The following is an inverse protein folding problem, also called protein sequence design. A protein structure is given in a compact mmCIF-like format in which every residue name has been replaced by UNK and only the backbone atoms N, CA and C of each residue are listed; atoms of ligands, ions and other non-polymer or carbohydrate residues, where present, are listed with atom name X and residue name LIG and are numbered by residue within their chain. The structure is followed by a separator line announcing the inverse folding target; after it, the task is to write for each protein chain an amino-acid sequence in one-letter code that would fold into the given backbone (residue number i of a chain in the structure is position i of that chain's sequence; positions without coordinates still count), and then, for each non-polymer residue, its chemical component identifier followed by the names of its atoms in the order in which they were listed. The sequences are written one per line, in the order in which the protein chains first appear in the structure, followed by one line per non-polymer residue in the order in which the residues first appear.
data_IF_952548038158
#
_entry.id   IF_952548038158
#
_cell.length_a   1.000
_cell.length_b   1.000
_cell.length_c   1.000
_cell.angle_alpha   90.00
_cell.angle_beta   90.00
_cell.angle_gamma   90.00
#
_symmetry.space_group_name_H-M   'P 1'
#
loop_
_entity.id
_entity.type
_entity.pdbx_description
1 polymer ?
#
# COMPACT_ATOMS: atom_id res chain seq x y z
N UNK A 1 5.52 -13.14 -14.53
CA UNK A 1 6.50 -12.30 -14.58
C UNK A 1 7.84 -13.21 -13.50
N UNK A 2 8.83 -13.25 -14.13
CA UNK A 2 10.05 -14.18 -12.87
C UNK A 2 10.55 -12.64 -12.23
N UNK A 3 10.19 -12.73 -10.62
CA UNK A 3 10.43 -12.02 -9.89
C UNK A 3 12.12 -12.55 -9.62
N UNK A 4 13.41 -11.89 -10.16
CA UNK A 4 14.51 -11.74 -9.88
C UNK A 4 14.98 -12.04 -8.85
N UNK A 5 14.65 -10.76 -8.15
CA UNK A 5 14.84 -10.39 -6.91
C UNK A 5 13.67 -9.92 -5.88
N UNK A 6 13.13 -9.83 -4.83
CA UNK A 6 12.03 -9.11 -4.57
C UNK A 6 12.52 -7.87 -3.72
N UNK A 7 12.48 -6.79 -4.17
CA UNK A 7 13.09 -5.49 -3.12
C UNK A 7 12.22 -5.08 -2.72
N UNK A 8 11.17 -5.55 -2.48
CA UNK A 8 10.09 -4.91 -1.57
C UNK A 8 10.66 -4.62 -0.05
N UNK A 9 10.36 -3.38 0.82
CA UNK A 9 10.62 -3.27 2.02
C UNK A 9 10.42 -4.52 2.58
N UNK A 10 11.34 -4.81 3.92
CA UNK A 10 11.15 -5.83 4.57
C UNK A 10 10.12 -5.86 5.82
N UNK A 11 9.90 -4.56 6.00
CA UNK A 11 8.76 -4.20 6.94
C UNK A 11 7.04 -4.25 6.61
N UNK A 12 6.84 -4.14 5.16
CA UNK A 12 5.89 -4.82 4.33
C UNK A 12 5.89 -6.18 4.00
N UNK A 13 6.88 -7.10 3.94
CA UNK A 13 6.50 -8.32 3.77
C UNK A 13 6.87 -9.07 5.16
N UNK A 14 7.08 -8.23 6.55
CA UNK A 14 6.57 -8.67 7.68
C UNK A 14 5.52 -8.75 8.05
N UNK A 15 4.87 -7.30 8.10
CA UNK A 15 3.19 -7.34 7.49
C UNK A 15 2.64 -8.31 7.34
N UNK A 16 2.61 -8.51 5.90
CA UNK A 16 2.16 -9.22 4.83
C UNK A 16 2.38 -11.19 5.89
N UNK A 17 3.38 -11.24 5.99
CA UNK A 17 3.66 -12.32 7.18
C UNK A 17 2.57 -12.47 7.79
N UNK A 18 2.62 -11.95 8.64
CA UNK A 18 1.83 -11.25 10.29
C UNK A 18 0.54 -11.95 9.95
N UNK A 19 -0.35 -11.34 8.58
CA UNK A 19 -1.53 -11.34 8.37
C UNK A 19 -2.07 -12.57 7.59
N UNK A 20 -0.91 -13.44 6.93
CA UNK A 20 -1.11 -14.76 6.90
C UNK A 20 -2.16 -15.26 7.10
N UNK A 21 -3.52 -15.81 6.34
CA UNK A 21 -5.01 -16.27 7.06
C UNK A 21 -5.16 -17.80 5.66
N UNK A 22 -6.25 -18.45 6.08
CA UNK A 22 -6.26 -20.09 5.51
C UNK A 22 -7.06 -19.07 4.03
N UNK A 23 -7.52 -18.35 3.88
CA UNK A 23 -7.62 -18.05 2.20
C UNK A 23 -7.78 -16.11 2.39
N UNK A 24 -6.47 -15.70 2.31
CA UNK A 24 -6.31 -14.38 3.14
C UNK A 24 -4.94 -14.02 3.04
N UNK A 25 -4.81 -13.47 1.39
CA UNK A 25 -3.49 -13.35 1.58
C UNK A 25 -3.53 -11.54 1.34
N UNK A 26 -2.37 -11.02 1.86
CA UNK A 26 -1.72 -9.49 1.45
C UNK A 26 -0.93 -9.24 0.62
N UNK A 27 -1.11 -8.39 -0.10
CA UNK A 27 0.12 -7.43 -0.93
C UNK A 27 0.55 -6.33 -0.72
N UNK A 28 1.63 -6.18 -0.13
CA UNK A 28 1.39 -4.85 -0.29
C UNK A 28 3.01 -4.44 -0.63
N UNK A 29 3.10 -2.89 -1.40
CA UNK A 29 4.16 -2.91 -2.09
C UNK A 29 4.36 -1.18 -1.90
N UNK A 30 5.47 -0.32 -2.17
CA UNK A 30 6.07 0.80 -1.90
C UNK A 30 6.81 1.33 -2.87
N UNK A 31 6.70 2.07 -3.81
CA UNK A 31 7.71 2.53 -4.71
C UNK A 31 7.76 3.78 -4.67
N UNK A 32 9.63 3.74 -5.40
CA UNK A 32 10.16 5.18 -4.96
C UNK A 32 11.43 5.03 -4.37
N UNK A 33 12.09 6.47 -3.71
CA UNK A 33 11.60 7.30 -4.29
C UNK A 33 11.87 7.91 -5.47
N UNK A 34 10.87 8.28 -5.94
CA UNK A 34 11.05 9.14 -7.51
C UNK A 34 11.02 11.02 -7.14
N UNK A 35 11.66 11.14 -8.23
CA UNK A 35 11.43 13.09 -8.69
C UNK A 35 9.68 13.39 -8.70
N UNK A 36 9.42 14.48 -7.92
CA UNK A 36 8.05 14.25 -7.47
C UNK A 36 7.79 15.54 -9.06
N UNK A 37 7.86 15.86 -10.03
CA UNK A 37 8.11 16.65 -11.45
C UNK A 37 7.35 16.44 -12.21
N UNK A 38 7.14 14.68 -12.36
CA UNK A 38 5.84 14.05 -13.18
C UNK A 38 4.27 14.21 -12.63
N UNK A 39 3.64 13.85 -13.57
CA UNK A 39 2.22 13.31 -13.29
C UNK A 39 1.73 11.96 -13.02
N UNK A 40 0.85 11.80 -12.27
CA UNK A 40 0.57 10.75 -11.54
C UNK A 40 0.69 9.70 -12.43
N UNK A 41 0.16 9.63 -13.69
CA UNK A 41 -0.39 8.85 -14.71
C UNK A 41 0.86 8.41 -15.48
N UNK A 42 2.20 8.95 -15.34
CA UNK A 42 3.68 9.18 -15.67
C UNK A 42 4.41 8.55 -14.95
N UNK A 43 4.18 8.87 -13.40
CA UNK A 43 5.07 8.23 -12.57
C UNK A 43 4.66 6.84 -12.17
N UNK A 44 3.02 6.70 -12.52
CA UNK A 44 3.08 5.06 -12.39
C UNK A 44 3.42 4.17 -13.23
N UNK A 45 3.10 4.98 -14.80
CA UNK A 45 3.80 4.35 -15.84
C UNK A 45 5.69 3.46 -15.66
N UNK A 46 6.20 4.88 -15.22
CA UNK A 46 7.93 4.36 -14.90
C UNK A 46 8.06 3.69 -13.58
N UNK A 47 7.09 3.89 -12.71
CA UNK A 47 7.39 2.64 -11.14
C UNK A 47 6.28 1.55 -11.01
N UNK A 48 5.38 1.58 -11.57
CA UNK A 48 4.95 -0.24 -11.91
C UNK A 48 4.82 -0.73 -13.05
N UNK A 49 3.68 -0.38 -14.11
CA UNK A 49 3.57 -0.62 -15.10
C UNK A 49 3.14 0.17 -16.49
N UNK A 50 3.69 -0.31 -17.45
CA UNK A 50 3.91 0.83 -19.04
C UNK A 50 2.17 0.94 -18.77
N UNK A 51 1.35 -0.21 -18.65
CA UNK A 51 0.17 -0.36 -19.15
C UNK A 51 -0.80 0.38 -17.87
N UNK A 52 -0.58 0.94 -16.50
CA UNK A 52 -1.22 1.38 -15.57
C UNK A 52 -2.50 2.45 -15.94
N UNK A 53 -3.68 2.27 -15.67
CA UNK A 53 -4.62 3.04 -16.06
C UNK A 53 -5.28 3.51 -14.47
N UNK A 54 -5.33 4.70 -13.99
CA UNK A 54 -5.82 5.22 -13.35
C UNK A 54 -7.17 5.40 -13.69
N UNK A 55 -7.99 5.51 -12.80
CA UNK A 55 -9.21 6.05 -11.98
C UNK A 55 -9.82 6.76 -10.46
N UNK A 56 -10.53 7.44 -10.78
CA UNK A 56 -11.13 8.15 -9.20
C UNK A 56 -9.74 8.62 -8.48
N UNK A 57 -9.19 9.71 -8.68
CA UNK A 57 -8.07 10.54 -7.86
C UNK A 57 -9.31 11.57 -6.93
N UNK A 58 -8.71 11.55 -5.89
CA UNK A 58 -9.12 12.22 -4.72
C UNK A 58 -8.37 12.72 -4.03
N UNK A 59 -8.00 14.01 -3.97
CA UNK A 59 -7.19 14.63 -2.37
C UNK A 59 -7.51 13.96 -1.29
N UNK A 60 -6.70 13.75 -0.42
CA UNK A 60 -6.49 13.34 0.94
C UNK A 60 -5.72 13.92 1.96
N UNK A 61 -5.73 13.95 2.91
CA UNK A 61 -4.84 14.28 4.37
C UNK A 61 -3.68 13.03 4.35
N UNK A 62 -2.58 13.40 5.51
CA UNK A 62 -1.92 12.20 5.51
C UNK A 62 -2.67 12.03 7.07
N UNK A 63 -3.46 12.29 7.84
CA UNK A 63 -4.37 11.67 8.78
C UNK A 63 -4.65 10.55 8.10
N UNK A 64 -6.18 11.01 7.10
CA UNK A 64 -6.92 10.58 6.35
C UNK A 64 -6.51 9.08 5.80
N UNK A 65 -5.14 9.08 4.72
CA UNK A 65 -4.79 8.23 4.57
C UNK A 65 -4.12 6.85 5.61
N UNK A 66 -2.84 7.76 6.56
CA UNK A 66 -2.88 6.80 7.52
C UNK A 66 -4.33 6.18 8.29
N UNK A 67 -5.60 6.74 8.36
CA UNK A 67 -6.27 6.15 9.30
C UNK A 67 -6.90 4.64 8.34
N UNK A 68 -7.01 5.17 6.78
CA UNK A 68 -7.74 4.13 6.19
C UNK A 68 -6.77 2.62 5.96
N UNK A 69 -5.61 3.55 5.32
CA UNK A 69 -4.87 2.04 5.57
C UNK A 69 -4.60 1.25 6.51
N UNK A 70 -4.20 1.83 7.76
CA UNK A 70 -4.34 0.82 9.02
C UNK A 70 -5.82 0.31 9.10
N UNK A 71 -7.02 1.00 8.72
CA UNK A 71 -8.11 -0.04 8.90
C UNK A 71 -8.64 -1.05 7.74
N UNK A 72 -7.33 -0.71 7.21
CA UNK A 72 -7.53 -1.68 5.64
C UNK A 72 -6.88 -2.70 6.20
N UNK A 73 -5.72 -2.50 6.62
CA UNK A 73 -4.24 -3.45 7.10
C UNK A 73 -5.23 -4.30 8.42
N UNK A 74 -5.69 -3.74 9.34
CA UNK A 74 -6.11 -4.48 10.16
C UNK A 74 -7.36 -4.56 10.22
N UNK A 75 -8.63 -5.05 8.69
CA UNK A 75 -9.39 -5.44 8.37
C UNK A 75 -9.46 -7.02 9.24
N UNK A 76 -10.14 -7.29 9.66
CA UNK A 76 -10.42 -8.40 10.27
C UNK A 76 -11.08 -9.68 9.79
N UNK A 77 -12.14 -9.34 8.73
CA UNK A 77 -12.46 -10.06 7.71
C UNK A 77 -13.69 -11.36 8.06
N UNK A 78 -13.70 -12.15 7.69
CA UNK A 78 -14.41 -13.19 8.15
C UNK A 78 -14.06 -14.68 8.84
N UNK A 79 -14.56 -15.41 9.56
CA UNK A 79 -13.83 -16.52 10.26
C UNK A 79 -13.13 -17.67 9.65
N UNK A 80 -13.72 -17.63 7.80
CA UNK A 80 -13.52 -18.37 7.16
C UNK A 80 -12.41 -17.91 5.97
N UNK A 81 -12.23 -16.34 6.34
CA UNK A 81 -12.05 -15.09 5.36
C UNK A 81 -10.83 -14.07 5.95
N UNK A 82 -10.32 -14.38 6.37
CA UNK A 82 -9.40 -13.00 6.87
C UNK A 82 -8.16 -13.35 8.08
N UNK A 83 -7.46 -12.95 8.49
CA UNK A 83 -5.97 -12.75 8.67
C UNK A 83 -6.06 -13.88 10.24
N UNK A 84 -4.73 -14.82 10.60
CA UNK A 84 -4.93 -15.68 11.62
C UNK A 84 -4.20 -15.10 12.84
N UNK A 85 -5.42 -15.04 14.23
CA UNK A 85 -4.77 -14.70 15.41
C UNK A 85 -4.56 -12.78 15.10
N UNK A 86 -5.09 -12.28 14.20
CA UNK A 86 -4.65 -10.79 14.26
C UNK A 86 -5.10 -9.79 15.67
N UNK A 87 -5.55 -10.30 16.67
CA UNK A 87 -5.65 -9.39 17.75
C UNK A 87 -4.49 -9.78 18.62
N UNK A 88 -3.61 -10.82 18.29
CA UNK A 88 -2.46 -11.14 19.06
C UNK A 88 -0.93 -10.42 18.44
N UNK A 89 -1.19 -9.99 16.77
CA UNK A 89 -0.02 -9.56 16.30
C UNK A 89 -0.41 -8.18 15.89
N UNK A 90 -1.76 -7.40 16.17
CA UNK A 90 -2.05 -6.31 15.51
C UNK A 90 -1.20 -5.09 16.30
N UNK A 91 0.05 -5.02 17.42
CA UNK A 91 0.55 -4.28 17.81
C UNK A 91 2.02 -4.55 16.95
N UNK A 92 2.54 -5.65 16.62
CA UNK A 92 3.67 -5.90 15.89
C UNK A 92 3.05 -5.17 14.48
N UNK A 93 2.10 -5.60 13.54
CA UNK A 93 1.77 -5.01 12.35
C UNK A 93 1.73 -3.36 12.43
N UNK A 94 1.21 -2.82 13.89
CA UNK A 94 1.17 -1.04 13.61
C UNK A 94 2.73 -0.33 14.14
N UNK A 95 3.56 -1.11 14.63
CA UNK A 95 4.41 -0.99 14.49
C UNK A 95 5.08 -0.78 13.67
N UNK A 96 5.37 -2.09 12.59
CA UNK A 96 5.26 -1.96 10.72
C UNK A 96 4.79 -1.05 10.17
N UNK A 97 4.12 -0.88 10.41
CA UNK A 97 3.29 -0.32 9.38
C UNK A 97 3.88 1.74 9.65
N UNK A 98 3.96 1.85 11.25
CA UNK A 98 4.18 3.11 11.31
C UNK A 98 6.23 3.34 11.41
N UNK A 99 6.69 2.54 10.81
CA UNK A 99 8.17 2.44 10.79
C UNK A 99 8.08 2.74 9.05
N UNK A 100 6.88 1.88 8.18
CA UNK A 100 7.00 2.43 6.50
C UNK A 100 6.17 4.03 6.89
N UNK A 101 5.37 4.34 7.23
CA UNK A 101 4.75 6.15 7.71
C UNK A 101 5.69 6.48 7.61
N UNK A 102 7.15 6.54 8.56
CA UNK A 102 7.77 7.41 9.17
C UNK A 102 8.83 7.11 8.24
N UNK A 103 9.50 6.12 7.20
CA UNK A 103 10.56 6.13 6.24
C UNK A 103 10.06 6.77 5.01
N UNK A 104 8.63 6.84 4.59
CA UNK A 104 8.27 8.26 3.59
C UNK A 104 7.70 9.20 3.84
N UNK A 105 8.24 9.67 5.19
CA UNK A 105 7.95 11.16 5.45
C UNK A 105 6.13 11.44 5.54
N UNK A 106 4.88 10.38 5.72
CA UNK A 106 3.62 10.53 5.54
C UNK A 106 3.39 11.48 5.99
N UNK A 107 3.25 11.24 7.44
CA UNK A 107 2.98 12.04 8.63
C UNK A 107 2.87 13.75 8.06
N UNK A 108 4.09 14.22 7.32
CA UNK A 108 4.16 15.59 7.14
C UNK A 108 4.39 15.65 5.68
N UNK A 109 3.97 14.47 4.94
CA UNK A 109 3.47 15.08 3.17
C UNK A 109 3.05 16.07 3.04
N UNK A 110 3.79 17.13 1.42
CA UNK A 110 2.86 18.11 1.22
C UNK A 110 1.62 17.80 0.35
N UNK A 111 2.28 16.76 -0.01
CA UNK A 111 0.42 16.00 -0.66
C UNK A 111 0.14 14.86 -0.78
N UNK A 112 -0.77 13.79 -0.60
CA UNK A 112 -1.33 12.75 -0.40
C UNK A 112 -2.45 13.08 -1.54
N UNK A 113 -2.65 11.98 -2.47
CA UNK A 113 -3.47 11.73 -3.41
C UNK A 113 -4.37 10.25 -3.13
N UNK A 114 -5.27 9.79 -3.18
CA UNK A 114 -5.74 8.54 -3.17
C UNK A 114 -5.97 8.28 -5.21
N UNK A 115 -5.90 6.81 -4.96
CA UNK A 115 -6.45 7.15 -6.57
C UNK A 115 -6.52 5.41 -7.06
N UNK A 116 -7.72 5.14 -7.90
CA UNK A 116 -7.58 3.87 -8.21
C UNK A 116 -7.16 3.40 -9.27
N UNK A 117 -7.21 2.29 -9.49
CA UNK A 117 -6.32 1.47 -10.79
C UNK A 117 -7.41 0.66 -11.33
N UNK A 118 -7.71 1.49 -12.55
CA UNK A 118 -8.63 0.78 -13.69
C UNK A 118 -7.89 -0.29 -14.71
N UNK A 119 -6.71 -0.33 -14.56
CA UNK A 119 -5.93 -1.35 -15.29
C UNK A 119 -4.28 -1.45 -14.80
N UNK A 120 -3.92 -2.10 -14.78
CA UNK A 120 -2.42 -2.83 -14.40
C UNK A 120 -2.45 -2.74 -12.80
N UNK A 121 -3.50 -2.92 -11.87
CA UNK A 121 -3.27 -3.32 -10.86
C UNK A 121 -2.40 -4.35 -10.55
N UNK A 122 -1.20 -4.23 -9.68
CA UNK A 122 -0.10 -5.12 -9.36
C UNK A 122 -1.06 -6.57 -9.37
N UNK A 123 -1.73 -6.54 -8.01
CA UNK A 123 -2.37 -7.54 -7.47
C UNK A 123 -3.91 -7.54 -7.96
N UNK A 124 -4.82 -8.88 -7.45
CA UNK A 124 -6.21 -9.09 -7.61
C UNK A 124 -7.17 -8.80 -6.50
N UNK A 125 -7.78 -7.43 -6.05
CA UNK A 125 -7.87 -7.55 -4.57
C UNK A 125 -9.37 -8.24 -4.70
N UNK A 126 -9.99 -8.56 -4.00
CA UNK A 126 -10.89 -9.22 -3.21
C UNK A 126 -11.59 -8.19 -1.95
N UNK A 127 -10.50 -8.50 -0.94
CA UNK A 127 -11.66 -7.99 0.35
C UNK A 127 -11.43 -6.36 0.78
N UNK A 128 -10.15 -5.56 0.17
CA UNK A 128 -9.75 -4.66 0.52
C UNK A 128 -8.59 -3.86 -0.60
N UNK A 129 -8.53 -2.82 -1.29
CA UNK A 129 -7.29 -2.44 -1.53
C UNK A 129 -7.09 -0.72 -1.15
N UNK A 130 -6.03 -0.37 -1.56
CA UNK A 130 -5.87 1.55 -1.27
C UNK A 130 -4.72 1.59 -2.01
N UNK A 131 -4.63 2.70 -2.71
CA UNK A 131 -3.18 3.08 -3.38
C UNK A 131 -3.15 4.59 -3.07
N UNK A 132 -2.06 5.15 -2.99
CA UNK A 132 -1.56 6.24 -2.39
C UNK A 132 -0.52 6.80 -3.02
N UNK A 133 -0.91 8.30 -3.56
CA UNK A 133 0.46 9.20 -3.92
C UNK A 133 1.19 10.11 -3.41
N UNK A 134 2.04 9.93 -2.74
CA UNK A 134 2.50 10.63 -1.76
C UNK A 134 3.70 11.60 -1.54
N UNK A 135 3.46 12.79 -1.86
CA UNK A 135 5.09 13.46 -1.64
C UNK A 135 5.83 14.29 -0.62
N UNK A 136 6.94 13.87 -0.09
CA UNK A 136 6.86 14.21 1.12
C UNK A 136 8.75 14.70 0.88
N UNK A 137 9.04 15.61 1.49
CA UNK A 137 10.87 16.60 1.22
C UNK A 137 10.92 16.17 -0.20
N UNK A 138 10.51 16.79 -1.24
CA UNK A 138 10.83 16.46 -2.37
C UNK A 138 10.72 15.30 -3.44
N UNK A 139 10.57 13.93 -2.32
CA UNK A 139 10.52 12.72 -3.04
C UNK A 139 8.75 12.12 -2.83
N UNK A 140 9.21 11.39 -3.87
CA UNK A 140 7.59 10.89 -4.31
C UNK A 140 7.62 9.01 -4.52
N UNK A 141 6.66 9.09 -3.50
CA UNK A 141 6.04 7.24 -3.24
C UNK A 141 4.90 7.03 -3.35
N UNK A 142 4.93 5.81 -3.98
CA UNK A 142 3.27 5.04 -4.13
C UNK A 142 3.27 3.94 -3.18
N UNK A 143 2.25 4.17 -2.36
CA UNK A 143 2.10 3.18 -1.25
C UNK A 143 0.73 2.40 -1.79
N UNK A 144 0.88 1.17 -2.46
CA UNK A 144 -0.28 0.64 -2.74
C UNK A 144 -0.42 -1.00 -2.13
N UNK A 145 -1.76 -1.59 -1.72
CA UNK A 145 -2.12 -2.32 -0.46
C UNK A 145 -3.34 -3.01 -1.22
N UNK A 146 -3.82 -4.39 -1.30
CA UNK A 146 -4.61 -5.48 -1.36
C UNK A 146 -4.62 -6.54 -0.83
N UNK A 147 -5.57 -7.14 -0.33
CA UNK A 147 -6.17 -8.22 0.25
C UNK A 147 -6.41 -8.98 -0.96
N UNK A 148 -6.21 -10.32 -0.91
CA UNK A 148 -7.13 -11.80 -1.73
C UNK A 148 -7.30 -12.29 -0.86
N UNK A 149 -8.49 -13.67 -1.78
CA UNK A 149 -8.77 -14.79 -1.18
C UNK A 149 -7.59 -15.86 -1.28
#
# INVERSE_FOLDING_TARGET
MKIVRDSRLEALKGVEHLLYGINYEVWLNLYGPAESDLGLAEALRSLISKECEISSVVPSSPQEAISEIMDKVLYKGHIGSGPLELESKEAEITELMNKVFSLIGLEKAELVTEFGFKNGHPAYPVFWDFAYDIHSNDQRWILVGSSSD
#
